data_IF_589154714909
#
_entry.id   IF_589154714909
#
_cell.length_a   1.000
_cell.length_b   1.000
_cell.length_c   1.000
_cell.angle_alpha   90.00
_cell.angle_beta   90.00
_cell.angle_gamma   90.00
#
_symmetry.space_group_name_H-M   'P 1'
#
loop_
_entity.id
_entity.type
_entity.pdbx_description
1 polymer ?
#
# COMPACT_ATOMS: atom_id res chain seq x y z
N UNK A 1 20.50 -20.63 -2.99
CA UNK A 1 19.83 -19.47 -2.18
C UNK A 1 19.56 -20.00 -0.67
N UNK A 2 20.75 -19.02 0.26
CA UNK A 2 20.55 -20.00 1.39
C UNK A 2 19.09 -20.00 2.02
N UNK A 3 18.38 -20.87 3.22
CA UNK A 3 17.30 -20.98 3.39
C UNK A 3 16.78 -19.54 4.65
N UNK A 4 17.79 -19.10 5.03
CA UNK A 4 17.45 -18.10 6.13
C UNK A 4 17.58 -16.23 5.04
N UNK A 5 18.06 -16.40 3.89
CA UNK A 5 17.31 -15.43 2.94
C UNK A 5 15.81 -15.34 2.40
N UNK A 6 15.51 -16.75 2.28
CA UNK A 6 13.76 -16.84 1.77
C UNK A 6 13.04 -16.28 3.31
N UNK A 7 13.31 -16.73 4.32
CA UNK A 7 12.92 -16.50 5.31
C UNK A 7 13.03 -14.91 6.02
N UNK A 8 13.78 -14.14 5.55
CA UNK A 8 14.40 -12.89 5.69
C UNK A 8 13.41 -11.93 4.66
N UNK A 9 13.24 -12.29 3.67
CA UNK A 9 12.55 -11.94 2.58
C UNK A 9 10.94 -11.91 2.71
N UNK A 10 10.10 -13.00 3.08
CA UNK A 10 8.86 -13.58 3.02
C UNK A 10 8.43 -12.38 4.91
N UNK A 11 9.45 -12.16 5.70
CA UNK A 11 9.30 -11.50 6.80
C UNK A 11 9.14 -9.54 6.55
N UNK A 12 10.03 -9.91 5.71
CA UNK A 12 10.41 -8.20 4.95
C UNK A 12 9.08 -7.84 4.08
N UNK A 13 8.94 -8.69 3.19
CA UNK A 13 7.63 -8.26 2.65
C UNK A 13 6.17 -8.09 3.58
N UNK A 14 5.83 -9.22 4.16
CA UNK A 14 4.62 -9.13 4.79
C UNK A 14 4.76 -7.84 6.16
N UNK A 15 6.05 -8.06 6.79
CA UNK A 15 6.18 -6.77 8.17
C UNK A 15 5.58 -5.16 7.04
N UNK A 16 6.39 -5.32 5.36
CA UNK A 16 6.14 -3.88 5.19
C UNK A 16 4.54 -3.96 4.58
N UNK A 17 3.95 -5.12 4.23
CA UNK A 17 2.63 -4.90 3.73
C UNK A 17 1.68 -4.57 4.83
N UNK A 18 2.18 -4.84 6.33
CA UNK A 18 1.12 -4.55 7.50
C UNK A 18 1.34 -3.00 7.54
N UNK A 19 3.14 -2.59 7.31
CA UNK A 19 3.29 -1.16 7.79
C UNK A 19 2.25 -0.15 6.92
N UNK A 20 2.64 -0.53 5.56
CA UNK A 20 2.18 -0.39 4.56
C UNK A 20 0.28 0.17 4.71
N UNK A 21 -0.06 -1.14 4.91
CA UNK A 21 -1.81 -1.33 5.01
C UNK A 21 -2.18 -0.06 6.30
N UNK A 22 -1.39 -0.13 7.05
CA UNK A 22 -1.60 0.85 8.13
C UNK A 22 -1.36 2.36 8.02
N UNK A 23 -0.38 2.75 6.98
CA UNK A 23 -0.17 3.59 6.20
C UNK A 23 -1.24 4.29 5.48
N UNK A 24 -1.77 3.43 5.03
CA UNK A 24 -3.32 3.35 3.81
C UNK A 24 -4.24 3.94 4.54
N UNK A 25 -4.78 2.98 5.11
CA UNK A 25 -6.14 3.66 6.67
C UNK A 25 -5.42 5.18 7.27
N UNK A 26 -4.61 5.39 7.37
CA UNK A 26 -3.85 6.71 7.84
C UNK A 26 -4.11 7.83 6.90
N UNK A 27 -3.97 7.91 5.58
CA UNK A 27 -4.24 8.48 4.40
C UNK A 27 -5.50 8.62 4.56
N UNK A 28 -6.06 7.52 4.50
CA UNK A 28 -7.63 7.28 4.07
C UNK A 28 -8.36 8.55 5.34
N UNK A 29 -8.29 7.74 6.29
CA UNK A 29 -8.74 8.95 7.48
C UNK A 29 -8.05 10.23 7.57
N UNK A 30 -7.23 10.71 6.90
CA UNK A 30 -6.72 12.23 6.62
C UNK A 30 -7.03 12.46 5.94
N UNK A 31 -7.35 12.01 4.33
CA UNK A 31 -8.25 12.84 3.51
C UNK A 31 -10.15 12.55 3.67
N UNK A 32 -10.11 11.90 4.35
CA UNK A 32 -11.51 12.05 4.44
C UNK A 32 -12.06 13.27 5.56
N UNK A 33 -10.83 13.30 6.60
CA UNK A 33 -11.24 14.27 7.83
C UNK A 33 -10.77 15.49 7.00
N UNK A 34 -10.02 16.07 6.46
CA UNK A 34 -9.36 16.95 6.08
C UNK A 34 -10.20 17.29 4.44
N UNK A 35 -10.92 16.58 3.87
CA UNK A 35 -11.15 16.61 2.53
C UNK A 35 -11.49 18.29 2.41
N UNK A 36 -11.92 18.84 3.19
CA UNK A 36 -12.84 20.29 2.38
C UNK A 36 -11.34 21.33 2.72
N UNK A 37 -10.72 21.26 3.88
CA UNK A 37 -9.24 21.81 3.49
C UNK A 37 -8.05 21.66 2.65
N UNK A 38 -7.93 19.96 2.09
CA UNK A 38 -7.61 19.81 1.13
C UNK A 38 -8.13 20.28 -0.44
N UNK A 39 -9.48 20.42 -0.36
CA UNK A 39 -10.37 21.38 -1.88
C UNK A 39 -9.90 22.85 -1.55
N UNK A 40 -9.73 23.72 -0.45
CA UNK A 40 -9.84 24.51 -0.68
C UNK A 40 -7.99 24.99 -0.89
N UNK A 41 -7.34 24.36 -0.27
CA UNK A 41 -6.19 24.76 -0.64
C UNK A 41 -6.04 24.19 -2.17
N UNK A 42 -6.39 22.90 -3.08
CA UNK A 42 -6.07 22.35 -4.35
C UNK A 42 -6.81 23.73 -4.85
N UNK A 43 -7.77 24.11 -4.80
CA UNK A 43 -8.13 25.18 -5.46
C UNK A 43 -7.82 26.62 -5.70
N UNK A 44 -7.73 27.29 -4.42
CA UNK A 44 -6.49 28.32 -4.22
C UNK A 44 -5.54 28.35 -4.65
N UNK A 45 -4.17 27.41 -4.67
CA UNK A 45 -2.72 27.03 -5.04
C UNK A 45 -2.81 26.62 -6.65
N UNK A 46 -3.64 25.50 -7.12
CA UNK A 46 -3.47 24.74 -8.05
C UNK A 46 -4.04 25.03 -8.29
N UNK A 47 -5.50 25.72 -8.43
CA UNK A 47 -6.67 25.89 -9.46
C UNK A 47 -7.61 24.23 -10.13
N UNK A 48 -7.15 24.16 -9.19
CA UNK A 48 -7.74 22.10 -9.43
C UNK A 48 -9.46 21.97 -8.84
N UNK A 49 -9.73 21.81 -9.70
CA UNK A 49 -11.23 21.56 -8.95
C UNK A 49 -11.49 20.59 -8.40
N UNK A 50 -12.67 20.37 -7.44
CA UNK A 50 -13.08 18.93 -6.59
C UNK A 50 -12.74 17.83 -7.16
N UNK A 51 -13.50 18.05 -8.40
CA UNK A 51 -13.70 16.72 -9.24
C UNK A 51 -12.19 15.85 -9.33
N UNK A 52 -11.36 16.83 -9.72
CA UNK A 52 -10.09 16.97 -10.47
C UNK A 52 -9.33 16.14 -9.25
N UNK A 53 -9.27 16.86 -8.29
CA UNK A 53 -8.48 16.86 -7.25
C UNK A 53 -8.98 15.33 -6.48
N UNK A 54 -10.20 14.61 -6.50
CA UNK A 54 -10.99 13.44 -6.23
C UNK A 54 -10.55 12.49 -7.27
N UNK A 55 -10.15 12.65 -8.10
CA UNK A 55 -9.96 11.64 -9.48
C UNK A 55 -8.91 11.34 -9.15
N UNK A 56 -7.38 12.43 -8.97
CA UNK A 56 -6.27 12.21 -8.47
C UNK A 56 -5.88 11.28 -7.23
N UNK A 57 -6.85 11.67 -6.31
CA UNK A 57 -6.63 11.27 -4.82
C UNK A 57 -7.40 9.78 -5.07
N UNK A 58 -8.54 9.53 -5.79
CA UNK A 58 -8.94 8.30 -5.75
C UNK A 58 -7.99 7.05 -6.62
N UNK A 59 -7.40 7.79 -8.13
CA UNK A 59 -6.13 6.85 -8.56
C UNK A 59 -4.74 6.84 -8.19
N UNK A 60 -4.57 7.45 -6.75
CA UNK A 60 -3.53 7.17 -5.86
C UNK A 60 -3.75 6.33 -4.61
N UNK A 61 -5.08 6.23 -4.23
CA UNK A 61 -5.89 4.88 -3.48
C UNK A 61 -5.45 3.53 -4.71
N UNK A 62 -6.04 3.76 -5.68
CA UNK A 62 -5.84 2.20 -6.73
C UNK A 62 -4.47 1.75 -6.24
N UNK A 63 -3.54 3.11 -7.02
CA UNK A 63 -2.21 2.83 -7.28
C UNK A 63 -1.91 2.20 -5.91
N UNK A 64 -1.85 2.57 -4.65
CA UNK A 64 -1.56 2.43 -3.46
C UNK A 64 -2.37 1.08 -3.25
N UNK A 65 -3.25 0.27 -3.04
CA UNK A 65 -3.93 -0.88 -2.93
C UNK A 65 -3.29 -2.03 -4.47
N UNK A 66 -3.11 -1.31 -5.30
CA UNK A 66 -2.35 -2.63 -6.42
C UNK A 66 -0.71 -2.64 -5.47
N UNK A 67 -0.40 -1.93 -5.09
CA UNK A 67 0.96 -2.05 -4.87
C UNK A 67 1.56 -3.34 -3.61
N UNK A 68 0.28 -2.66 -3.21
CA UNK A 68 0.35 -3.47 -1.28
C UNK A 68 -0.20 -4.81 -1.52
N UNK A 69 -1.04 -4.96 -2.43
CA UNK A 69 -1.59 -6.31 -2.73
C UNK A 69 -0.49 -7.08 -3.64
N UNK A 70 -0.10 -6.58 -4.76
CA UNK A 70 0.36 -7.15 -5.69
C UNK A 70 2.06 -7.69 -5.82
N UNK A 71 2.52 -5.92 -5.29
CA UNK A 71 4.13 -6.10 -5.03
C UNK A 71 4.44 -6.49 -4.06
N UNK A 72 3.23 -6.53 -2.51
CA UNK A 72 4.08 -7.11 -1.39
C UNK A 72 3.43 -8.13 -0.84
N UNK A 73 2.19 -8.30 -0.73
CA UNK A 73 1.04 -9.55 -0.35
C UNK A 73 1.15 -10.69 -1.15
N UNK A 74 1.52 -10.98 -2.25
CA UNK A 74 0.89 -11.80 -3.51
C UNK A 74 2.91 -12.20 -2.80
N UNK A 75 4.13 -12.13 -3.56
CA UNK A 75 5.55 -12.30 -3.25
C UNK A 75 5.97 -12.93 -1.82
N UNK A 76 4.95 -11.79 -0.87
CA UNK A 76 4.87 -13.04 0.92
C UNK A 76 4.35 -13.82 1.00
N UNK A 77 3.44 -14.15 0.46
CA UNK A 77 2.72 -15.26 0.51
C UNK A 77 3.11 -16.49 -0.76
N UNK A 78 3.51 -15.87 -1.71
CA UNK A 78 4.41 -17.01 -2.25
C UNK A 78 5.43 -17.53 -1.79
N UNK A 79 6.80 -16.64 -0.75
CA UNK A 79 7.48 -16.92 0.02
C UNK A 79 7.11 -18.19 0.92
N UNK A 80 5.90 -17.79 1.04
CA UNK A 80 5.47 -18.75 2.73
C UNK A 80 5.23 -19.88 2.29
N UNK A 81 4.87 -19.89 0.99
CA UNK A 81 3.94 -21.23 0.43
C UNK A 81 5.77 -22.03 0.35
N UNK A 82 6.64 -21.09 -0.54
CA UNK A 82 7.66 -22.08 -1.39
C UNK A 82 8.61 -22.67 0.17
N UNK A 83 8.78 -22.10 1.35
CA UNK A 83 9.38 -22.19 2.55
C UNK A 83 8.94 -23.83 3.08
N UNK A 84 7.25 -23.70 2.90
CA UNK A 84 6.59 -24.52 3.59
C UNK A 84 7.13 -25.94 2.80
N UNK A 85 7.00 -25.79 1.30
CA UNK A 85 7.08 -27.13 0.50
C UNK A 85 8.51 -27.71 0.77
N UNK A 86 9.47 -26.98 0.59
CA UNK A 86 10.78 -26.89 1.07
C UNK A 86 11.04 -27.85 2.66
N UNK A 87 9.94 -27.63 3.25
CA UNK A 87 10.17 -28.12 4.69
C UNK A 87 9.18 -30.04 4.70
N UNK A 88 8.53 -30.32 3.80
CA UNK A 88 7.91 -31.62 3.56
C UNK A 88 8.69 -32.09 3.04
N UNK A 89 9.62 -32.09 1.93
CA UNK A 89 10.82 -32.76 1.51
C UNK A 89 12.09 -32.80 2.31
#
# INVERSE_FOLDING_TARGET
MEKQNLILFRNIFLKTFVVGLLFAIFLFVMTATFWDFLCSIAFSKFHISEENLGKIILGSFVNLRFYLIFVLLTPGIALHWVIKSTKNN
#
